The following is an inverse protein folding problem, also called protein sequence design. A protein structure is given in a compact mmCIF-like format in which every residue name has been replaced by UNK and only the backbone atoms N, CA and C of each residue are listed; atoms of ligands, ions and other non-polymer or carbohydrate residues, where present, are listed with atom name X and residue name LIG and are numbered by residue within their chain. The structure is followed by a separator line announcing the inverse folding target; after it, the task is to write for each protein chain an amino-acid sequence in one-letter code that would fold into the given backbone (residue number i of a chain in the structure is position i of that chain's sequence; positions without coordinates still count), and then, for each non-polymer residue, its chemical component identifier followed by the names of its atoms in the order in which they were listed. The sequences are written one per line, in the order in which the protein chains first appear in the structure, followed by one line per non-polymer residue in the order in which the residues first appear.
data_IF_624050935634
#
_entry.id   IF_624050935634
#
_cell.length_a   1.000
_cell.length_b   1.000
_cell.length_c   1.000
_cell.angle_alpha   90.00
_cell.angle_beta   90.00
_cell.angle_gamma   90.00
#
_symmetry.space_group_name_H-M   'P 1'
#
loop_
_entity.id
_entity.type
_entity.pdbx_description
1 polymer ?
#
# COMPACT_ATOMS: atom_id res chain seq x y z
N UNK A 1 -2.21 16.71 -16.83
CA UNK A 1 -3.61 15.17 -15.86
C UNK A 1 -4.78 15.70 -16.73
N UNK A 2 -5.65 17.05 -16.28
CA UNK A 2 -6.52 16.54 -16.17
C UNK A 2 -7.66 16.52 -17.82
N UNK A 3 -6.38 16.85 -18.92
CA UNK A 3 -7.00 16.19 -20.12
C UNK A 3 -6.94 14.63 -20.59
N UNK A 4 -6.36 13.77 -19.58
CA UNK A 4 -6.03 12.57 -20.34
C UNK A 4 -7.25 12.00 -19.71
N UNK A 5 -7.52 12.11 -17.98
CA UNK A 5 -8.47 11.61 -16.97
C UNK A 5 -10.06 11.96 -17.79
N UNK A 6 -10.07 12.89 -18.27
CA UNK A 6 -11.46 13.70 -19.28
C UNK A 6 -11.57 12.78 -20.57
N UNK A 7 -10.30 12.10 -21.51
CA UNK A 7 -10.58 11.27 -22.56
C UNK A 7 -10.27 9.72 -22.32
N UNK A 8 -10.39 9.26 -20.54
CA UNK A 8 -10.28 7.71 -20.30
C UNK A 8 -11.17 7.86 -19.60
N UNK A 9 -11.88 8.46 -18.96
CA UNK A 9 -12.98 8.42 -18.35
C UNK A 9 -14.15 9.40 -18.74
N UNK A 10 -14.04 9.71 -19.98
CA UNK A 10 -15.14 10.47 -20.99
C UNK A 10 -16.45 11.05 -20.39
N UNK A 11 -17.10 8.94 -20.12
CA UNK A 11 -18.17 8.16 -19.79
C UNK A 11 -18.71 9.00 -18.54
N UNK A 12 -17.93 9.11 -17.36
CA UNK A 12 -18.22 8.84 -16.38
C UNK A 12 -18.76 10.45 -15.54
N UNK A 13 -19.35 11.22 -16.48
CA UNK A 13 -19.68 12.69 -16.23
C UNK A 13 -18.18 13.83 -15.65
N UNK A 14 -18.53 14.53 -15.00
CA UNK A 14 -17.64 15.81 -14.61
C UNK A 14 -16.97 15.09 -13.68
N UNK A 15 -15.03 14.70 -13.63
CA UNK A 15 -14.43 14.56 -12.57
C UNK A 15 -13.77 15.62 -12.00
N UNK A 16 -14.04 15.66 -10.83
CA UNK A 16 -13.15 16.87 -10.11
C UNK A 16 -11.79 15.88 -9.85
N UNK A 17 -10.76 16.86 -9.91
CA UNK A 17 -9.42 16.41 -9.63
C UNK A 17 -8.50 17.27 -9.05
N UNK A 18 -8.08 16.78 -8.03
CA UNK A 18 -7.50 17.25 -6.46
C UNK A 18 -5.97 16.77 -6.59
N UNK A 19 -4.99 17.44 -6.49
CA UNK A 19 -3.69 17.14 -5.99
C UNK A 19 -3.21 17.43 -4.53
N UNK A 20 -2.85 16.22 -4.22
CA UNK A 20 -2.91 16.49 -2.71
C UNK A 20 -1.15 16.49 -2.35
N UNK A 21 -0.16 16.11 -2.96
CA UNK A 21 1.27 15.85 -3.31
C UNK A 21 1.56 15.35 -4.52
N UNK A 22 2.94 15.39 -4.71
CA UNK A 22 3.74 15.17 -5.91
C UNK A 22 3.50 13.50 -5.58
N UNK A 23 2.72 13.49 -6.91
CA UNK A 23 2.22 12.30 -7.97
C UNK A 23 1.16 11.88 -7.12
N UNK A 24 0.35 12.46 -5.83
CA UNK A 24 -1.09 12.05 -5.47
C UNK A 24 -2.17 12.49 -5.71
N UNK A 25 -2.89 12.04 -6.49
CA UNK A 25 -4.36 12.50 -7.31
C UNK A 25 -5.67 11.87 -6.37
N UNK A 26 -6.51 12.96 -6.10
CA UNK A 26 -7.50 12.63 -5.23
C UNK A 26 -8.91 12.59 -6.33
N UNK A 27 -9.80 11.75 -7.08
CA UNK A 27 -10.91 11.94 -7.83
C UNK A 27 -12.13 12.21 -7.57
N UNK A 28 -12.57 13.51 -7.18
CA UNK A 28 -13.89 13.38 -6.82
C UNK A 28 -14.95 13.02 -7.69
N UNK A 29 -15.96 11.68 -8.36
CA UNK A 29 -17.02 11.65 -8.57
C UNK A 29 -18.51 11.80 -7.61
N UNK A 30 -19.23 11.90 -9.10
CA UNK A 30 -20.26 12.50 -8.55
C UNK A 30 -21.33 10.80 -8.14
N UNK A 31 -20.87 9.68 -8.79
CA UNK A 31 -21.67 8.44 -8.33
C UNK A 31 -20.95 7.63 -7.73
N UNK A 32 -21.13 6.54 -6.86
CA UNK A 32 -20.83 5.34 -6.05
C UNK A 32 -20.48 4.27 -7.54
N UNK A 33 -21.20 4.33 -8.27
CA UNK A 33 -21.10 3.55 -9.00
C UNK A 33 -19.96 3.88 -10.04
N UNK A 34 -19.97 4.82 -10.38
CA UNK A 34 -18.36 5.35 -11.39
C UNK A 34 -17.03 4.87 -10.70
N UNK A 35 -17.31 5.52 -9.67
CA UNK A 35 -16.11 4.80 -8.74
C UNK A 35 -16.04 3.25 -8.30
N UNK A 36 -16.86 2.39 -7.86
CA UNK A 36 -16.82 1.22 -7.95
C UNK A 36 -16.17 0.63 -8.95
N UNK A 37 -16.64 1.54 -10.69
CA UNK A 37 -16.14 0.65 -11.78
C UNK A 37 -14.73 0.91 -12.04
N UNK A 38 -14.58 2.37 -12.12
CA UNK A 38 -13.16 2.57 -11.80
C UNK A 38 -12.41 2.10 -11.42
N UNK A 39 -12.46 1.44 -9.54
CA UNK A 39 -11.76 0.97 -9.09
C UNK A 39 -11.93 -0.78 -9.25
N UNK A 40 -12.42 -1.22 -10.38
CA UNK A 40 -12.72 -2.90 -10.85
C UNK A 40 -12.42 -2.95 -11.81
N UNK A 41 -12.00 -1.91 -12.79
CA UNK A 41 -12.11 -1.67 -14.30
C UNK A 41 -10.81 -1.64 -14.69
N UNK A 42 -9.55 -1.22 -13.33
CA UNK A 42 -7.89 -1.43 -13.38
C UNK A 42 -7.13 -2.44 -14.14
N UNK A 43 -5.87 -1.98 -14.90
CA UNK A 43 -5.20 -1.02 -13.76
C UNK A 43 -5.43 0.04 -14.96
N UNK A 44 -4.87 1.34 -14.73
CA UNK A 44 -5.20 2.48 -15.05
C UNK A 44 -3.53 3.40 -15.24
N UNK A 45 -3.86 3.78 -16.67
CA UNK A 45 -2.16 4.37 -17.17
C UNK A 45 -2.35 5.64 -17.52
N UNK A 46 -1.81 6.96 -17.20
CA UNK A 46 -2.66 8.20 -17.94
C UNK A 46 -0.62 8.79 -18.18
N UNK A 47 -0.48 9.35 -19.41
CA UNK A 47 0.44 9.54 -19.93
C UNK A 47 1.29 8.60 -20.25
N UNK A 48 1.30 6.85 -20.21
CA UNK A 48 2.13 5.66 -19.72
C UNK A 48 2.76 5.89 -18.18
N UNK A 49 2.34 6.69 -17.48
CA UNK A 49 2.17 6.32 -15.95
C UNK A 49 1.33 5.45 -15.50
N UNK A 50 1.72 3.96 -15.14
CA UNK A 50 0.64 3.59 -14.32
C UNK A 50 0.20 4.30 -13.20
N UNK A 51 -0.69 4.23 -12.60
CA UNK A 51 -1.41 4.58 -11.46
C UNK A 51 -2.18 3.43 -10.32
N UNK A 52 -2.24 3.11 -9.49
CA UNK A 52 -2.58 2.75 -8.24
C UNK A 52 -3.69 3.38 -7.75
N UNK A 53 -5.39 2.96 -8.45
CA UNK A 53 -6.67 3.15 -7.66
C UNK A 53 -7.08 2.31 -6.78
N UNK A 54 -6.90 3.53 -5.76
CA UNK A 54 -8.27 3.14 -4.36
C UNK A 54 -9.07 3.96 -3.65
N UNK A 55 -10.04 3.19 -3.08
CA UNK A 55 -10.93 3.82 -2.20
C UNK A 55 -10.55 4.49 -1.39
N UNK A 56 -10.74 6.11 -1.69
CA UNK A 56 -10.08 7.37 -0.61
C UNK A 56 -11.03 7.18 0.76
N UNK A 57 -10.08 7.52 1.54
CA UNK A 57 -10.83 7.46 3.16
C UNK A 57 -9.89 8.75 4.31
N UNK A 58 -10.62 9.80 4.51
CA UNK A 58 -10.16 10.58 5.55
C UNK A 58 -9.03 10.08 6.15
N UNK A 59 -7.98 11.23 6.47
CA UNK A 59 -6.84 10.54 7.23
C UNK A 59 -5.82 8.68 6.49
N UNK A 60 -6.16 8.62 5.44
CA UNK A 60 -5.22 7.97 4.93
C UNK A 60 -4.17 8.74 4.48
N UNK A 61 -2.62 7.98 4.87
CA UNK A 61 -1.65 8.96 4.19
C UNK A 61 -1.45 9.23 2.93
N UNK A 62 -1.13 10.45 2.49
CA UNK A 62 -0.71 10.92 1.10
C UNK A 62 0.60 10.32 0.89
N UNK A 63 1.83 10.76 1.42
CA UNK A 63 2.86 10.52 1.62
C UNK A 63 3.48 8.86 1.48
N UNK A 64 3.97 7.99 0.64
CA UNK A 64 4.74 6.71 0.79
C UNK A 64 5.47 6.43 2.16
N UNK A 65 5.73 7.23 2.29
CA UNK A 65 6.41 7.02 3.61
C UNK A 65 6.33 6.86 5.04
N UNK A 66 4.92 7.55 4.65
CA UNK A 66 4.17 8.00 5.92
C UNK A 66 3.39 6.30 5.97
N UNK A 67 2.93 6.28 4.96
CA UNK A 67 1.72 5.39 4.24
C UNK A 67 2.65 3.71 5.19
N UNK A 68 4.01 3.92 4.93
CA UNK A 68 4.57 2.60 5.00
C UNK A 68 4.89 2.61 6.18
N UNK A 69 5.66 3.62 7.18
CA UNK A 69 5.64 3.95 8.39
C UNK A 69 4.36 3.29 8.99
N UNK A 70 3.07 3.87 8.70
CA UNK A 70 1.68 3.01 9.41
C UNK A 70 1.81 1.59 9.47
N UNK A 71 2.22 1.04 8.10
CA UNK A 71 1.61 -0.26 7.72
C UNK A 71 2.87 -1.15 8.80
N UNK A 72 4.03 -0.45 8.27
CA UNK A 72 5.20 -1.13 9.67
C UNK A 72 4.53 -1.28 10.55
N UNK A 73 4.57 -0.30 11.59
CA UNK A 73 4.36 -0.19 12.78
C UNK A 73 2.92 -0.73 13.37
N UNK A 74 2.31 -1.24 12.82
CA UNK A 74 1.11 -2.26 12.65
C UNK A 74 1.76 -3.69 12.97
N UNK A 75 2.99 -3.72 12.22
CA UNK A 75 3.25 -5.36 12.59
C UNK A 75 4.41 -5.37 13.29
N UNK A 76 5.24 -4.95 13.59
CA UNK A 76 6.35 -4.06 14.60
C UNK A 76 6.94 -3.37 14.64
N UNK A 77 8.26 -3.38 15.59
CA UNK A 77 9.29 -2.09 15.32
C UNK A 77 9.89 -1.87 13.79
N UNK A 78 9.63 -0.49 13.29
CA UNK A 78 10.10 -0.26 11.75
C UNK A 78 11.56 -0.30 12.14
N UNK A 79 12.48 -0.89 11.46
CA UNK A 79 14.09 -0.98 11.61
C UNK A 79 14.69 -0.13 10.58
N UNK A 80 14.06 0.11 9.06
CA UNK A 80 14.71 0.96 8.28
C UNK A 80 13.81 0.57 7.13
N UNK A 81 13.61 2.04 6.00
CA UNK A 81 13.46 1.50 4.83
C UNK A 81 14.56 1.17 3.55
N UNK A 82 14.92 0.18 2.97
CA UNK A 82 15.88 0.05 2.22
C UNK A 82 16.26 1.37 0.94
N UNK A 83 17.57 1.28 0.68
CA UNK A 83 17.88 2.35 -0.25
C UNK A 83 16.74 2.56 -1.32
N UNK A 84 16.55 0.95 -2.35
CA UNK A 84 15.56 1.19 -2.96
C UNK A 84 14.11 1.73 -2.95
N UNK A 85 14.15 1.71 -1.68
CA UNK A 85 12.32 2.10 -1.50
C UNK A 85 12.38 3.93 -1.78
N UNK A 86 13.53 4.43 -1.08
CA UNK A 86 14.40 5.84 -1.21
C UNK A 86 13.83 5.94 -2.94
N UNK A 87 14.76 5.29 -3.46
CA UNK A 87 15.63 5.05 -5.37
C UNK A 87 14.32 5.13 -6.28
N UNK A 88 13.10 4.95 -5.33
CA UNK A 88 12.14 4.72 -6.43
C UNK A 88 11.54 3.98 -7.48
N UNK A 89 12.78 2.69 -7.60
CA UNK A 89 13.47 2.67 -8.59
C UNK A 89 12.37 1.24 -9.23
N UNK A 90 11.29 0.66 -8.69
CA UNK A 90 10.14 -0.45 -9.36
C UNK A 90 8.84 0.05 -8.31
N UNK A 91 8.20 -0.24 -8.91
CA UNK A 91 6.74 0.18 -8.78
C UNK A 91 5.53 -0.59 -8.41
N UNK A 92 6.32 -2.15 -8.15
CA UNK A 92 5.14 -3.43 -8.49
C UNK A 92 4.74 -2.92 -6.36
N UNK A 93 5.76 -2.48 -5.50
CA UNK A 93 6.02 -3.45 -4.27
C UNK A 93 7.04 -2.25 -3.63
N UNK A 94 6.41 -2.08 -2.27
CA UNK A 94 7.40 -1.02 -1.18
C UNK A 94 8.01 -2.54 -0.55
N UNK A 95 8.97 -2.12 -0.15
CA UNK A 95 9.85 -2.56 0.80
C UNK A 95 10.13 -1.98 1.77
N UNK A 96 9.89 -2.42 3.46
CA UNK A 96 10.70 -2.16 4.54
C UNK A 96 11.00 -2.91 5.85
N UNK A 97 11.59 -2.96 6.27
CA UNK A 97 12.51 -3.99 7.46
C UNK A 97 11.42 -3.54 8.65
N UNK A 98 10.91 -4.68 8.84
CA UNK A 98 10.15 -4.96 10.48
C UNK A 98 10.89 -6.00 11.54
N UNK A 99 11.27 -5.52 12.65
CA UNK A 99 11.24 -6.17 14.05
C UNK A 99 10.19 -6.67 14.54
N UNK A 100 10.53 -8.13 14.87
CA UNK A 100 8.83 -9.03 15.00
C UNK A 100 9.25 -9.56 16.11
N UNK A 101 8.16 -9.56 17.47
CA UNK A 101 8.39 -10.54 18.35
C UNK A 101 8.64 -12.15 18.26
N UNK A 102 8.54 -13.11 18.47
CA UNK A 102 8.82 -13.99 18.35
C UNK A 102 7.69 -15.11 18.06
N UNK A 103 6.80 -14.54 19.54
CA UNK A 103 5.50 -14.97 19.79
C UNK A 103 4.48 -14.40 19.04
N UNK A 104 4.86 -13.28 18.08
CA UNK A 104 4.01 -13.01 17.14
C UNK A 104 3.72 -13.42 16.15
N UNK A 105 2.02 -13.87 15.79
CA UNK A 105 1.52 -14.45 14.40
C UNK A 105 2.20 -13.65 13.40
N UNK A 106 2.41 -14.21 12.15
CA UNK A 106 2.40 -13.40 10.63
C UNK A 106 1.53 -13.16 10.55
N UNK A 107 0.97 -12.36 9.47
CA UNK A 107 -0.45 -12.08 8.92
C UNK A 107 -0.05 -11.94 7.73
N UNK A 108 -0.89 -12.61 6.53
CA UNK A 108 -0.85 -12.60 4.89
C UNK A 108 -1.83 -11.12 4.58
N UNK A 109 -2.51 -10.32 5.21
CA UNK A 109 -3.24 -9.98 5.28
C UNK A 109 -2.85 -8.09 6.58
N UNK A 110 -3.13 -7.00 6.19
CA UNK A 110 -3.83 -6.38 7.60
C UNK A 110 -4.77 -5.57 7.07
N UNK A 111 -5.94 -5.72 7.81
CA UNK A 111 -7.16 -4.98 8.19
C UNK A 111 -6.65 -3.10 8.28
N UNK A 112 -6.75 -2.28 7.58
CA UNK A 112 -7.15 -0.76 7.68
C UNK A 112 -7.70 -0.57 8.07
N UNK A 113 -8.50 0.37 9.21
CA UNK A 113 -9.35 1.02 9.51
C UNK A 113 -9.01 2.39 9.45
N UNK A 114 -9.99 3.49 8.58
CA UNK A 114 -9.70 4.53 8.60
C UNK A 114 -11.18 5.42 9.31
N UNK A 115 -10.48 6.84 9.51
CA UNK A 115 -12.15 7.24 10.15
C UNK A 115 -13.24 7.32 9.39
N UNK A 116 -13.17 7.07 8.45
CA UNK A 116 -14.59 6.99 7.42
C UNK A 116 -15.52 5.34 7.36
N UNK A 117 -14.81 5.23 8.69
CA UNK A 117 -15.52 3.49 8.46
C UNK A 117 -14.64 2.47 7.55
N UNK A 118 -14.36 2.83 6.26
CA UNK A 118 -13.90 2.07 5.45
C UNK A 118 -12.48 1.37 5.75
N UNK A 119 -12.51 -0.39 5.71
CA UNK A 119 -11.70 -1.35 5.86
C UNK A 119 -10.56 -1.75 4.77
N UNK A 120 -9.76 -1.90 4.52
CA UNK A 120 -8.93 -1.86 3.37
C UNK A 120 -8.05 -3.49 4.21
N UNK A 121 -8.17 -4.12 3.34
CA UNK A 121 -7.41 -5.47 3.45
C UNK A 121 -6.00 -5.22 2.96
N UNK A 122 -4.85 -4.98 3.43
CA UNK A 122 -3.50 -4.86 2.57
C UNK A 122 -2.81 -6.36 2.87
N UNK A 123 -2.70 -6.91 1.59
CA UNK A 123 -1.68 -7.82 1.36
C UNK A 123 -0.31 -7.52 2.06
N UNK A 124 0.22 -8.74 2.91
CA UNK A 124 2.03 -8.28 3.03
C UNK A 124 2.19 -9.86 2.54
N UNK A 125 3.81 -10.08 2.20
CA UNK A 125 4.48 -11.20 1.92
C UNK A 125 5.97 -10.90 2.74
N UNK A 126 5.85 -12.05 3.27
CA UNK A 126 7.59 -11.95 4.41
C UNK A 126 8.32 -12.24 3.23
N UNK A 127 9.89 -11.46 3.31
CA UNK A 127 10.95 -12.07 2.61
C UNK A 127 12.57 -12.44 3.84
N UNK A 128 12.07 -14.11 3.41
CA UNK A 128 13.19 -14.63 4.73
C UNK A 128 12.42 -15.33 6.05
N UNK A 129 11.16 -15.44 6.04
CA UNK A 129 10.90 -15.44 7.26
C UNK A 129 12.01 -17.28 7.66
N UNK A 130 12.98 -17.24 9.43
CA UNK A 130 13.49 -18.17 9.80
C UNK A 130 12.75 -19.29 10.27
N UNK A 131 12.77 -20.48 9.46
CA UNK A 131 12.59 -21.55 10.04
C UNK A 131 12.27 -21.78 11.80
N UNK A 132 11.35 -22.39 12.06
CA UNK A 132 11.11 -22.10 13.50
C UNK A 132 11.47 -24.48 13.47
N UNK A 133 12.61 -24.46 14.23
CA UNK A 133 12.90 -25.77 14.60
C UNK A 133 11.71 -26.99 14.53
N UNK A 134 11.86 -27.58 14.25
CA UNK A 134 10.34 -28.86 14.65
C UNK A 134 10.84 -29.60 15.69
N UNK A 135 12.31 -29.89 16.45
CA UNK A 135 12.93 -30.19 17.64
C UNK A 135 12.63 -29.13 18.93
N UNK A 136 13.68 -28.55 18.94
CA UNK A 136 13.72 -27.39 19.41
C UNK A 136 12.71 -26.00 19.75
N UNK A 137 11.93 -25.67 18.95
CA UNK A 137 11.31 -24.71 18.74
C UNK A 137 11.71 -23.24 18.51
N UNK A 138 13.13 -23.46 18.35
CA UNK A 138 13.87 -22.17 18.25
C UNK A 138 14.14 -21.68 16.87
N UNK A 139 14.42 -20.35 16.75
CA UNK A 139 14.59 -20.34 15.58
C UNK A 139 15.70 -20.49 14.82
N UNK A 140 16.40 -20.88 13.61
CA UNK A 140 17.79 -21.52 13.32
C UNK A 140 18.73 -19.79 13.08
N UNK A 141 17.84 -18.55 13.06
CA UNK A 141 18.86 -17.03 13.44
C UNK A 141 18.74 -16.58 14.83
N UNK A 142 19.54 -15.60 14.90
CA UNK A 142 19.68 -15.12 15.63
C UNK A 142 18.85 -13.47 15.40
N UNK A 143 19.02 -13.30 14.47
CA UNK A 143 18.42 -11.89 13.99
C UNK A 143 17.06 -11.96 13.86
N UNK A 144 16.12 -10.98 14.39
CA UNK A 144 14.54 -10.81 14.49
C UNK A 144 14.07 -9.89 13.79
N UNK A 145 14.71 -9.68 12.72
CA UNK A 145 14.37 -8.57 11.33
C UNK A 145 13.74 -9.32 10.06
N UNK A 146 12.85 -9.23 10.08
CA UNK A 146 11.89 -9.40 8.79
C UNK A 146 11.98 -8.32 7.89
N UNK A 147 12.10 -8.57 7.07
CA UNK A 147 12.04 -7.66 5.36
C UNK A 147 10.62 -8.19 5.17
N UNK A 148 9.69 -7.24 4.64
CA UNK A 148 8.48 -7.45 4.66
C UNK A 148 8.27 -6.50 2.92
N UNK A 149 7.33 -7.36 2.28
CA UNK A 149 6.96 -6.77 0.88
C UNK A 149 5.47 -6.29 1.64
N UNK A 150 5.22 -5.13 0.87
CA UNK A 150 3.61 -4.38 1.01
C UNK A 150 3.32 -4.50 -0.83
N UNK A 151 2.89 -5.06 -0.93
CA UNK A 151 2.36 -4.66 -2.50
C UNK A 151 1.07 -3.56 -2.59
N UNK A 152 1.53 -2.77 -3.36
CA UNK A 152 0.83 -1.28 -3.31
C UNK A 152 -0.64 -1.62 -4.10
#
# INVERSE_FOLDING_TARGET
MSGFVKARWSELGEIKVHMMGKGVFVFQMETEQDKQWVIADGPWSFSRHPVIIKPWAVGMPLDKQESLSMLASKIGVPVYADRTTSEQSRLTYARVSVEIGVENVLYDSLPIKYTSGLVIHQPITYERVPLKCCKCRQFTARNRTYRILVSG
#
